data_IF_858795734028
#
_entry.id   IF_858795734028
#
_cell.length_a   1.000
_cell.length_b   1.000
_cell.length_c   1.000
_cell.angle_alpha   90.00
_cell.angle_beta   90.00
_cell.angle_gamma   90.00
#
_symmetry.space_group_name_H-M   'P 1'
#
loop_
_entity.id
_entity.type
_entity.pdbx_description
1 polymer ?
#
# COMPACT_ATOMS: atom_id res chain seq x y z
N UNK A 1 12.06 26.23 -35.43
CA UNK A 1 11.00 26.08 -34.54
C UNK A 1 10.96 25.51 -33.21
N UNK A 2 11.77 26.24 -31.99
CA UNK A 2 12.79 26.54 -30.96
C UNK A 2 10.97 26.05 -30.38
N UNK A 3 11.35 24.50 -29.53
CA UNK A 3 10.67 24.54 -28.34
C UNK A 3 10.41 24.95 -27.04
N UNK A 4 9.45 25.85 -26.96
CA UNK A 4 9.92 26.68 -24.90
C UNK A 4 10.48 25.41 -24.28
N UNK A 5 11.25 25.75 -23.03
CA UNK A 5 11.65 24.85 -21.97
C UNK A 5 10.23 24.47 -21.52
N UNK A 6 9.01 25.02 -21.58
CA UNK A 6 7.62 25.13 -21.11
C UNK A 6 7.14 23.39 -21.48
N UNK A 7 7.57 23.64 -23.18
CA UNK A 7 7.02 22.30 -23.76
C UNK A 7 8.12 21.12 -23.41
N UNK A 8 9.54 21.21 -23.07
CA UNK A 8 10.15 19.98 -23.16
C UNK A 8 9.76 19.47 -21.50
N UNK A 9 9.80 20.61 -20.32
CA UNK A 9 9.25 20.39 -19.36
C UNK A 9 8.00 19.35 -19.27
N UNK A 10 7.04 19.56 -19.79
CA UNK A 10 5.38 19.10 -20.25
C UNK A 10 5.72 18.12 -21.25
N UNK A 11 6.29 17.53 -22.02
CA UNK A 11 6.79 16.59 -22.59
C UNK A 11 7.30 15.18 -21.75
N UNK A 12 8.09 15.71 -21.14
CA UNK A 12 9.18 14.82 -20.22
C UNK A 12 7.67 14.45 -18.64
N UNK A 13 7.42 15.30 -18.06
CA UNK A 13 5.99 15.13 -17.67
C UNK A 13 5.07 13.80 -18.14
N UNK A 14 4.78 13.88 -19.39
CA UNK A 14 4.11 12.81 -19.90
C UNK A 14 4.87 11.66 -20.03
N UNK A 15 5.95 11.65 -20.43
CA UNK A 15 6.57 10.22 -20.63
C UNK A 15 7.30 10.14 -19.39
N UNK A 16 7.41 10.15 -18.21
CA UNK A 16 7.23 10.00 -17.27
C UNK A 16 5.87 9.14 -16.37
N UNK A 17 4.68 9.77 -16.71
CA UNK A 17 3.40 8.80 -16.71
C UNK A 17 3.41 7.25 -17.30
N UNK A 18 3.21 7.34 -18.83
CA UNK A 18 3.65 6.52 -19.52
C UNK A 18 4.49 5.12 -19.78
N UNK A 19 5.58 5.59 -18.63
CA UNK A 19 6.56 3.99 -17.96
C UNK A 19 5.87 3.47 -17.41
N UNK A 20 4.93 4.24 -16.08
CA UNK A 20 4.04 3.69 -15.35
C UNK A 20 2.72 2.99 -15.77
N UNK A 21 2.38 3.47 -16.33
CA UNK A 21 0.92 3.10 -17.11
C UNK A 21 1.13 1.63 -18.13
N UNK A 22 2.08 1.61 -18.17
CA UNK A 22 2.38 -0.17 -19.12
C UNK A 22 2.63 -0.90 -18.49
N UNK A 23 2.60 -1.29 -17.18
CA UNK A 23 2.90 -2.59 -16.42
C UNK A 23 1.29 -2.95 -16.37
N UNK A 24 1.28 -4.68 -16.35
CA UNK A 24 -0.10 -4.90 -16.55
C UNK A 24 -0.43 -4.75 -14.92
N UNK A 25 -1.56 -4.67 -14.42
CA UNK A 25 -1.79 -4.49 -13.23
C UNK A 25 -2.66 -6.45 -12.81
N UNK A 26 -1.44 -7.01 -12.10
CA UNK A 26 -1.61 -8.09 -11.64
C UNK A 26 -1.15 -8.56 -10.56
N UNK A 27 -1.23 -9.19 -9.47
CA UNK A 27 -0.23 -9.22 -8.50
C UNK A 27 0.59 -10.28 -8.26
N UNK A 28 1.89 -10.53 -8.25
CA UNK A 28 2.43 -11.90 -8.65
C UNK A 28 2.13 -12.82 -7.88
N UNK A 29 2.31 -14.32 -8.54
CA UNK A 29 1.87 -15.65 -8.24
C UNK A 29 1.79 -15.51 -6.63
N UNK A 30 0.89 -16.85 -6.81
CA UNK A 30 0.75 -16.77 -5.25
C UNK A 30 0.10 -16.10 -4.18
N UNK A 31 0.03 -14.44 -4.69
CA UNK A 31 -0.25 -13.20 -4.07
C UNK A 31 -1.98 -13.27 -3.91
N UNK A 32 -2.66 -12.97 -2.47
CA UNK A 32 -4.26 -12.42 -2.39
C UNK A 32 -3.95 -11.17 -2.08
N UNK A 33 -5.22 -10.49 -2.28
CA UNK A 33 -5.15 -8.80 -1.94
C UNK A 33 -5.38 -9.49 0.01
N UNK A 34 -4.87 -8.39 0.28
CA UNK A 34 -4.47 -7.94 1.81
C UNK A 34 -6.22 -7.81 2.67
N UNK A 35 -6.92 -7.55 2.09
CA UNK A 35 -8.67 -7.48 2.65
C UNK A 35 -9.03 -9.61 2.43
N UNK A 36 -8.76 -10.23 1.76
CA UNK A 36 -8.73 -11.36 1.60
C UNK A 36 -8.39 -12.03 2.42
N UNK A 37 -6.60 -11.66 2.92
CA UNK A 37 -5.97 -12.40 3.56
C UNK A 37 -6.56 -12.50 4.92
N UNK A 38 -6.74 -10.87 5.51
CA UNK A 38 -7.08 -10.67 6.68
C UNK A 38 -8.10 -11.58 7.42
N UNK A 39 -9.26 -11.66 6.50
CA UNK A 39 -10.68 -13.10 6.45
C UNK A 39 -10.45 -14.06 6.61
N UNK A 40 -9.36 -14.47 5.93
CA UNK A 40 -9.37 -16.20 5.59
C UNK A 40 -8.58 -16.64 6.46
N UNK A 41 -7.06 -15.97 6.60
CA UNK A 41 -6.09 -16.68 7.12
C UNK A 41 -6.63 -17.58 8.62
N UNK A 42 -5.86 -18.65 8.79
CA UNK A 42 -6.24 -19.08 9.81
C UNK A 42 -5.09 -18.79 10.87
N UNK A 43 -5.58 -18.23 12.28
CA UNK A 43 -4.66 -17.74 13.46
C UNK A 43 -4.11 -16.79 12.78
N UNK A 44 -4.88 -15.27 12.41
CA UNK A 44 -4.48 -14.59 12.08
C UNK A 44 -4.07 -13.79 13.43
N UNK A 45 -2.74 -13.14 13.56
CA UNK A 45 -2.03 -12.28 15.08
C UNK A 45 -1.87 -11.10 14.62
N UNK A 46 -1.74 -10.39 15.93
CA UNK A 46 -1.20 -8.92 15.92
C UNK A 46 0.50 -9.32 14.83
N UNK A 47 1.16 -10.13 15.37
CA UNK A 47 2.38 -10.24 14.30
C UNK A 47 2.44 -9.77 12.98
N UNK A 48 0.77 -10.64 12.36
CA UNK A 48 1.29 -10.56 10.57
C UNK A 48 0.95 -9.17 10.49
N UNK A 49 -0.18 -8.17 11.23
CA UNK A 49 0.03 -6.76 10.76
C UNK A 49 0.77 -6.25 11.25
N UNK A 50 1.41 -6.59 12.44
CA UNK A 50 2.80 -5.75 12.12
C UNK A 50 4.13 -5.92 10.88
N UNK A 51 3.81 -7.14 10.56
CA UNK A 51 5.27 -7.42 9.09
C UNK A 51 4.50 -6.52 8.14
N UNK A 52 2.81 -6.54 7.65
CA UNK A 52 2.51 -6.03 6.66
C UNK A 52 2.55 -4.51 7.11
N UNK A 53 2.56 -3.79 8.33
CA UNK A 53 2.54 -2.42 8.23
C UNK A 53 3.89 -2.24 8.08
N UNK A 54 5.37 -2.85 8.60
CA UNK A 54 6.44 -2.87 8.24
C UNK A 54 6.78 -2.78 6.67
N UNK A 55 6.38 -3.93 6.24
CA UNK A 55 6.47 -4.04 5.05
C UNK A 55 6.12 -2.56 3.77
N UNK A 56 5.08 -2.16 4.41
CA UNK A 56 4.07 -0.83 3.57
C UNK A 56 5.43 0.41 3.79
N UNK A 57 5.60 0.14 5.07
CA UNK A 57 6.52 1.33 5.65
C UNK A 57 7.56 1.54 4.60
N UNK A 58 8.45 0.35 4.74
CA UNK A 58 9.88 -0.16 3.90
C UNK A 58 9.58 0.60 2.36
N UNK A 59 8.46 0.14 1.20
CA UNK A 59 8.26 0.93 0.10
C UNK A 59 7.72 2.22 -0.02
N UNK A 60 7.10 2.75 1.18
CA UNK A 60 6.73 4.41 1.17
C UNK A 60 8.23 5.06 1.68
N UNK A 61 9.15 4.57 2.64
CA UNK A 61 10.47 4.70 2.96
C UNK A 61 10.89 5.02 1.57
N UNK A 62 11.23 4.26 0.57
CA UNK A 62 12.17 3.69 -0.64
C UNK A 62 11.30 4.82 -1.63
N UNK A 63 10.15 4.88 -1.53
CA UNK A 63 10.00 6.09 -2.64
C UNK A 63 9.81 7.54 -2.01
N UNK A 64 9.34 7.74 -1.21
CA UNK A 64 9.94 9.35 -0.54
C UNK A 64 10.89 9.64 -0.36
N UNK A 65 12.13 8.75 -0.04
CA UNK A 65 13.86 8.72 -0.17
C UNK A 65 14.00 9.00 -1.80
N UNK A 66 12.88 8.82 -2.77
CA UNK A 66 13.18 8.72 -3.88
C UNK A 66 12.65 9.64 -4.55
N UNK A 67 11.91 11.00 -3.76
CA UNK A 67 10.82 12.26 -4.20
C UNK A 67 9.58 11.42 -4.93
N UNK A 68 9.51 10.38 -5.14
CA UNK A 68 8.29 9.70 -5.17
C UNK A 68 7.00 9.97 -3.82
N UNK A 69 5.52 10.32 -4.50
CA UNK A 69 4.36 10.32 -3.73
C UNK A 69 3.87 8.60 -4.05
N UNK A 70 3.27 7.98 -3.37
CA UNK A 70 2.41 6.65 -4.10
C UNK A 70 1.22 7.09 -4.64
N UNK A 71 0.39 8.14 -4.16
CA UNK A 71 -0.79 8.79 -4.42
C UNK A 71 -1.73 7.92 -4.57
N UNK A 72 -2.08 6.70 -3.24
CA UNK A 72 -3.29 6.33 -2.89
C UNK A 72 -2.81 4.81 -2.23
N UNK A 73 -3.43 4.84 -1.57
CA UNK A 73 -3.65 3.30 -0.85
C UNK A 73 -4.95 2.38 -0.84
N UNK A 74 -5.34 1.27 -1.10
CA UNK A 74 -6.79 0.59 -0.92
C UNK A 74 -5.94 -0.37 -0.50
N UNK A 75 -6.63 -1.59 0.56
CA UNK A 75 -6.48 -2.66 1.44
C UNK A 75 -6.84 -3.68 0.18
N UNK A 76 -7.23 -3.36 -0.96
CA UNK A 76 -7.86 -4.57 -1.72
C UNK A 76 -6.88 -4.18 -3.42
N UNK A 77 -5.87 -2.97 -3.41
CA UNK A 77 -4.93 -2.94 -4.12
C UNK A 77 -3.59 -3.77 -3.39
N UNK A 78 -3.49 -3.93 -1.95
CA UNK A 78 -2.45 -4.24 -1.65
C UNK A 78 -2.53 -5.71 -1.64
N UNK A 79 -1.28 -6.28 -1.46
CA UNK A 79 -1.65 -7.95 -2.14
C UNK A 79 -0.35 -8.42 -0.98
N UNK A 80 -0.64 -10.07 -0.51
CA UNK A 80 0.04 -10.42 1.09
C UNK A 80 0.11 -11.96 0.00
N UNK A 81 1.47 -12.33 0.24
CA UNK A 81 1.80 -13.90 0.00
C UNK A 81 2.83 -14.65 1.49
N UNK A 82 1.88 -15.73 2.29
CA UNK A 82 2.38 -16.31 2.90
C UNK A 82 3.08 -17.11 3.01
N UNK A 83 4.13 -18.00 2.76
CA UNK A 83 4.96 -19.17 2.31
C UNK A 83 4.89 -19.84 3.79
N UNK A 84 3.35 -20.79 3.39
CA UNK A 84 3.38 -21.97 4.88
C UNK A 84 4.23 -22.55 5.21
N UNK A 85 5.27 -23.12 4.41
CA UNK A 85 6.30 -24.25 4.51
C UNK A 85 7.33 -24.10 5.22
N UNK A 86 7.86 -22.92 5.51
CA UNK A 86 9.52 -23.07 6.25
C UNK A 86 9.83 -22.00 7.26
N UNK A 87 8.63 -20.84 7.16
CA UNK A 87 9.43 -19.82 7.67
C UNK A 87 7.47 -18.58 8.20
N UNK A 88 7.24 -17.86 9.69
CA UNK A 88 6.77 -16.94 9.79
C UNK A 88 6.95 -15.81 8.90
N UNK A 89 7.05 -16.04 7.46
CA UNK A 89 7.79 -14.81 6.40
C UNK A 89 6.42 -14.39 5.28
N UNK A 90 6.00 -13.14 5.57
CA UNK A 90 4.91 -12.25 5.17
C UNK A 90 5.71 -11.94 3.90
N UNK A 91 5.08 -12.04 2.81
CA UNK A 91 5.92 -11.13 1.68
C UNK A 91 4.23 -10.06 1.08
N UNK A 92 5.28 -8.85 0.97
CA UNK A 92 3.49 -7.76 0.97
C UNK A 92 4.33 -7.39 -0.67
N UNK A 93 3.43 -7.04 -1.26
CA UNK A 93 3.39 -6.59 -2.71
C UNK A 93 2.28 -4.96 -2.34
N UNK A 94 2.76 -4.06 -2.37
CA UNK A 94 2.06 -2.30 -3.14
C UNK A 94 2.78 -2.13 -4.05
N UNK A 95 2.03 -1.79 -5.10
CA UNK A 95 1.97 -1.59 -6.13
C UNK A 95 1.94 0.23 -6.48
N UNK A 96 2.78 0.17 -7.38
CA UNK A 96 3.50 1.57 -7.87
C UNK A 96 2.83 2.62 -8.83
N UNK A 97 1.62 1.88 -9.15
CA UNK A 97 1.16 2.86 -10.64
C UNK A 97 0.25 4.12 -10.54
N UNK A 98 0.21 4.50 -9.17
CA UNK A 98 -0.28 5.58 -8.61
C UNK A 98 0.54 6.48 -8.73
N UNK A 99 2.00 5.86 -8.33
CA UNK A 99 3.11 6.75 -7.83
C UNK A 99 3.29 8.07 -8.63
N UNK A 100 3.43 9.13 -8.17
CA UNK A 100 3.99 9.64 -9.06
C UNK A 100 5.48 11.11 -8.52
N UNK A 101 6.39 11.47 -9.40
CA UNK A 101 7.69 12.48 -8.60
C UNK A 101 6.82 13.52 -8.37
N UNK A 102 7.52 13.25 -7.00
CA UNK A 102 6.64 15.10 -6.19
C UNK A 102 7.48 16.38 -7.20
N UNK A 103 7.27 16.84 -7.64
CA UNK A 103 7.31 18.42 -8.08
C UNK A 103 8.08 19.23 -7.05
N UNK A 104 9.27 19.92 -7.19
CA UNK A 104 10.34 20.51 -5.97
C UNK A 104 9.75 22.27 -5.98
N UNK A 105 8.67 22.11 -5.79
CA UNK A 105 8.26 23.58 -5.75
C UNK A 105 7.18 23.58 -4.99
N UNK A 106 7.21 23.84 -3.58
CA UNK A 106 6.29 23.84 -2.49
C UNK A 106 5.63 24.99 -3.36
N UNK A 107 4.49 24.72 -3.73
CA UNK A 107 2.78 25.61 -3.97
C UNK A 107 2.44 26.29 -2.27
N UNK A 108 2.63 27.09 -1.51
CA UNK A 108 2.07 27.91 -0.85
C UNK A 108 0.66 27.24 -0.99
N UNK A 109 0.21 25.79 0.57
CA UNK A 109 -1.15 25.66 0.10
C UNK A 109 -1.39 24.45 -0.05
N UNK A 110 -0.52 23.51 -0.89
CA UNK A 110 -0.84 22.15 -1.37
C UNK A 110 -0.37 21.52 -0.24
N UNK A 111 -0.99 20.59 0.03
CA UNK A 111 -0.56 19.33 1.02
C UNK A 111 0.86 18.74 0.97
N UNK A 112 1.12 18.36 1.92
CA UNK A 112 2.66 17.59 1.50
C UNK A 112 1.98 16.29 1.19
N UNK A 113 2.55 15.70 -0.20
CA UNK A 113 2.56 14.84 -0.77
C UNK A 113 2.82 13.31 0.09
N UNK A 114 4.40 13.45 0.59
CA UNK A 114 4.75 12.21 1.67
C UNK A 114 3.61 12.19 2.76
N UNK A 115 3.13 13.64 3.33
CA UNK A 115 1.99 13.72 4.60
C UNK A 115 1.25 12.84 4.10
N UNK A 116 0.52 13.17 3.17
CA UNK A 116 -1.15 12.41 2.46
C UNK A 116 -0.73 10.80 2.97
N UNK A 117 0.29 10.39 1.72
CA UNK A 117 0.69 8.46 1.80
C UNK A 117 0.73 7.99 3.29
N UNK A 118 1.27 8.95 4.33
CA UNK A 118 1.00 8.92 6.17
C UNK A 118 -0.21 8.61 6.62
N UNK A 119 -1.12 9.84 5.81
CA UNK A 119 -2.35 9.50 6.17
C UNK A 119 -3.33 8.62 6.09
N UNK A 120 -2.81 8.27 4.74
CA UNK A 120 -3.83 6.44 4.33
C UNK A 120 -3.68 5.89 4.59
N UNK A 121 -1.66 5.84 5.49
CA UNK A 121 -1.54 4.24 5.97
C UNK A 121 -2.02 4.30 6.87
N UNK A 122 -2.32 5.37 7.59
CA UNK A 122 -2.68 5.48 8.97
C UNK A 122 -4.00 5.05 9.26
N UNK A 123 -4.74 5.07 7.89
CA UNK A 123 -6.00 4.70 7.79
C UNK A 123 -6.60 3.12 7.32
N UNK A 124 -5.72 2.49 6.86
CA UNK A 124 -4.87 1.22 6.55
C UNK A 124 -5.26 0.60 7.40
N UNK A 125 -3.73 1.06 8.66
CA UNK A 125 -3.69 0.57 9.44
C UNK A 125 -4.78 0.44 10.80
N UNK A 126 -5.72 1.60 10.67
CA UNK A 126 -6.86 1.79 11.13
C UNK A 126 -7.87 0.16 10.52
N UNK A 127 -7.96 0.09 9.78
CA UNK A 127 -9.03 -0.61 8.50
C UNK A 127 -8.32 -2.52 9.12
N UNK A 128 -7.06 -2.47 8.84
CA UNK A 128 -6.80 -4.11 9.65
C UNK A 128 -6.67 -4.20 10.71
N UNK A 129 -6.62 -3.52 12.09
CA UNK A 129 -7.12 -3.73 13.14
C UNK A 129 -8.65 -3.53 13.28
N UNK A 130 -9.23 -3.35 12.94
CA UNK A 130 -10.35 -3.14 12.36
C UNK A 130 -11.41 -4.89 12.39
N UNK A 131 -10.66 -5.17 11.09
CA UNK A 131 -10.71 -6.07 10.46
C UNK A 131 -10.44 -7.54 11.63
N UNK A 132 -9.16 -7.52 12.26
CA UNK A 132 -8.31 -8.28 13.21
C UNK A 132 -9.58 -8.51 14.08
N UNK A 133 -10.31 -7.41 15.00
CA UNK A 133 -10.81 -7.12 16.02
C UNK A 133 -11.88 -8.49 15.72
N UNK A 134 -12.74 -7.75 14.46
CA UNK A 134 -13.61 -8.68 14.28
C UNK A 134 -13.48 -10.20 13.95
N UNK A 135 -12.76 -10.76 13.43
CA UNK A 135 -12.33 -11.87 12.77
C UNK A 135 -11.64 -12.65 14.46
N UNK A 136 -10.84 -11.77 15.55
CA UNK A 136 -10.68 -12.14 16.64
C UNK A 136 -11.72 -12.54 17.52
N UNK A 137 -12.78 -11.96 17.62
CA UNK A 137 -13.93 -12.08 18.18
C UNK A 137 -14.83 -13.28 17.97
N UNK A 138 -14.95 -13.26 16.55
CA UNK A 138 -15.72 -14.42 16.08
C UNK A 138 -15.08 -15.90 16.18
N UNK A 139 -14.14 -15.90 16.38
CA UNK A 139 -13.25 -17.07 16.54
C UNK A 139 -12.99 -17.46 18.30
N UNK A 140 -13.53 -16.41 19.18
CA UNK A 140 -13.86 -17.36 20.55
C UNK A 140 -15.21 -17.92 20.64
N UNK A 141 -14.22 -18.88 21.65
CA UNK A 141 -15.36 -19.72 21.60
C UNK A 141 -16.63 -19.89 23.09
N UNK A 142 -16.06 -18.55 23.43
CA UNK A 142 -16.86 -18.43 24.68
C UNK A 142 -18.49 -17.42 24.75
N UNK A 143 -18.13 -16.82 23.47
CA UNK A 143 -19.24 -15.87 22.79
C UNK A 143 -20.67 -16.33 22.60
N UNK A 144 -20.92 -17.85 22.80
CA UNK A 144 -22.03 -18.16 22.68
C UNK A 144 -22.76 -18.65 23.90
N UNK A 145 -22.61 -18.60 24.63
CA UNK A 145 -23.12 -19.05 26.28
C UNK A 145 -23.32 -17.55 26.96
N UNK A 146 -23.63 -16.74 26.70
CA UNK A 146 -24.46 -15.75 27.45
C UNK A 146 -25.57 -15.63 27.19
N UNK A 147 -25.96 -16.87 27.77
CA UNK A 147 -27.47 -16.33 28.09
C UNK A 147 -28.81 -16.28 27.38
#
# INVERSE_FOLDING_TARGET
>A
MLLTFSDIEKSKRMMMREQLDSRPFKPPHGHVSLLHYLRTVPGLRPRHLLKIATAICKTLTELHGSSYALGGMDVNAIFVNEESNEGDEIHVYVPDFNAYRIASSPISGMPDDTAVDMEEFGLLLKKMLRVYHVVSRSNDPLQGTAC
#
